data_IF_719711418872
#
_entry.id   IF_719711418872
#
_cell.length_a   1.000
_cell.length_b   1.000
_cell.length_c   1.000
_cell.angle_alpha   90.00
_cell.angle_beta   90.00
_cell.angle_gamma   90.00
#
_symmetry.space_group_name_H-M   'P 1'
#
loop_
_entity.id
_entity.type
_entity.pdbx_description
1 polymer ?
#
# COMPACT_ATOMS: atom_id res chain seq x y z
N UNK A 1 56.44 -26.90 31.95
CA UNK A 1 56.45 -25.74 31.15
C UNK A 1 55.99 -25.70 30.03
N UNK A 2 56.06 -26.71 28.76
CA UNK A 2 55.42 -27.03 27.71
C UNK A 2 54.17 -27.73 27.67
N UNK A 3 53.73 -28.25 28.56
CA UNK A 3 52.52 -28.86 28.80
C UNK A 3 51.16 -27.55 29.02
N UNK A 4 51.48 -26.61 29.87
CA UNK A 4 50.78 -25.54 30.15
C UNK A 4 50.73 -24.56 28.91
N UNK A 5 51.74 -24.70 27.98
CA UNK A 5 51.95 -23.25 26.53
C UNK A 5 50.48 -24.32 26.02
N UNK A 6 50.51 -25.63 25.69
CA UNK A 6 49.45 -26.57 25.10
C UNK A 6 48.18 -25.93 25.39
N UNK A 7 47.85 -26.08 26.89
CA UNK A 7 46.18 -25.61 27.26
C UNK A 7 46.14 -24.34 26.71
N UNK A 8 47.26 -23.07 27.25
CA UNK A 8 47.02 -22.25 26.74
C UNK A 8 46.50 -22.02 25.08
N UNK A 9 47.34 -22.59 24.69
CA UNK A 9 46.71 -22.49 23.16
C UNK A 9 45.59 -22.76 22.36
N UNK A 10 45.10 -23.82 23.55
CA UNK A 10 43.73 -24.64 23.21
C UNK A 10 42.48 -23.65 23.51
N UNK A 11 43.05 -22.56 24.47
CA UNK A 11 42.24 -22.04 25.16
C UNK A 11 41.56 -20.75 24.16
N UNK A 12 42.61 -20.90 23.61
CA UNK A 12 42.64 -19.66 22.15
C UNK A 12 42.01 -19.81 21.16
N UNK A 13 41.79 -21.17 20.61
CA UNK A 13 40.92 -21.69 19.68
C UNK A 13 39.62 -22.08 19.94
N UNK A 14 38.90 -21.26 21.06
CA UNK A 14 37.63 -21.40 21.56
C UNK A 14 36.81 -20.23 21.36
N UNK A 15 37.71 -18.96 21.10
CA UNK A 15 36.96 -18.14 20.62
C UNK A 15 36.40 -18.37 19.31
N UNK A 16 35.40 -18.84 19.38
CA UNK A 16 34.25 -18.95 18.36
C UNK A 16 33.40 -17.82 17.64
N UNK A 17 33.70 -17.74 16.43
CA UNK A 17 32.91 -16.16 15.91
C UNK A 17 31.67 -16.58 16.14
N UNK A 18 31.34 -15.68 17.03
CA UNK A 18 29.89 -15.08 17.36
C UNK A 18 29.53 -14.89 16.01
N UNK A 19 28.82 -16.05 15.59
CA UNK A 19 28.15 -15.25 13.60
C UNK A 19 27.29 -14.25 14.89
N UNK A 20 27.78 -13.25 14.34
CA UNK A 20 26.86 -11.51 14.52
C UNK A 20 25.49 -11.95 13.82
N UNK A 21 24.46 -12.37 15.05
CA UNK A 21 23.32 -12.41 14.28
C UNK A 21 22.75 -11.46 13.40
N UNK A 22 22.39 -11.59 12.34
CA UNK A 22 21.38 -10.68 11.26
C UNK A 22 20.47 -10.11 12.39
N UNK A 23 20.33 -8.43 12.26
CA UNK A 23 19.15 -8.15 13.32
C UNK A 23 17.50 -8.51 12.93
N UNK A 24 17.37 -8.34 11.77
CA UNK A 24 16.37 -9.41 11.22
C UNK A 24 15.79 -10.38 10.72
N UNK A 25 17.19 -11.71 10.91
CA UNK A 25 16.77 -12.86 10.80
C UNK A 25 15.54 -13.28 12.28
N UNK A 26 14.83 -13.65 11.64
CA UNK A 26 13.28 -14.01 12.63
C UNK A 26 12.99 -13.00 13.59
N UNK A 27 12.94 -11.74 12.53
CA UNK A 27 12.49 -10.62 13.34
C UNK A 27 11.14 -10.43 13.47
N UNK A 28 10.32 -9.93 14.58
CA UNK A 28 9.39 -9.53 14.45
C UNK A 28 8.68 -8.44 14.00
N UNK A 29 8.12 -7.74 12.61
CA UNK A 29 7.57 -6.62 12.23
C UNK A 29 6.35 -6.65 12.23
N UNK A 30 6.09 -5.51 12.88
CA UNK A 30 5.08 -4.50 12.41
C UNK A 30 4.51 -3.69 11.51
N UNK A 31 3.57 -3.57 10.46
CA UNK A 31 3.05 -2.69 9.63
C UNK A 31 1.70 -2.11 10.10
N UNK A 32 1.54 -1.35 9.36
CA UNK A 32 0.60 -0.23 9.70
C UNK A 32 -0.49 -1.25 8.54
N UNK A 33 -1.34 -0.56 7.48
CA UNK A 33 -2.47 -0.66 6.71
C UNK A 33 -1.84 -2.14 5.82
N UNK A 34 -2.74 -2.54 5.37
CA UNK A 34 -2.95 -4.11 4.35
C UNK A 34 -1.48 -3.63 3.26
N UNK A 35 -2.17 -2.72 2.51
CA UNK A 35 -1.11 -2.73 1.46
C UNK A 35 0.18 -2.98 1.74
N UNK A 36 0.78 -2.43 2.72
CA UNK A 36 2.11 -2.17 3.33
C UNK A 36 2.24 -3.60 3.92
N UNK A 37 1.77 -4.09 4.59
CA UNK A 37 1.66 -5.37 5.38
C UNK A 37 2.06 -6.45 3.75
N UNK A 38 1.32 -6.94 2.83
CA UNK A 38 1.43 -7.40 1.78
C UNK A 38 2.70 -7.39 0.94
N UNK A 39 3.35 -6.30 0.80
CA UNK A 39 4.98 -5.31 0.58
C UNK A 39 5.58 -6.71 1.22
N UNK A 40 5.57 -5.91 2.44
CA UNK A 40 6.35 -6.77 3.46
C UNK A 40 6.30 -7.87 3.22
N UNK A 41 5.51 -9.05 3.58
CA UNK A 41 4.93 -10.37 3.16
C UNK A 41 5.65 -10.92 1.65
N UNK A 42 5.38 -10.20 0.52
CA UNK A 42 5.55 -10.88 -0.36
C UNK A 42 7.20 -10.80 -0.38
N UNK A 43 8.02 -10.45 0.22
CA UNK A 43 9.59 -10.17 0.34
C UNK A 43 10.13 -10.15 1.45
N UNK A 44 9.41 -10.45 2.14
CA UNK A 44 10.30 -11.03 3.84
C UNK A 44 9.47 -11.98 4.45
N UNK A 45 8.32 -12.44 4.27
CA UNK A 45 7.84 -13.43 5.28
C UNK A 45 7.96 -14.48 5.85
N UNK A 46 9.46 -15.25 4.69
CA UNK A 46 9.98 -16.28 4.90
C UNK A 46 11.64 -16.13 6.00
N UNK A 47 11.81 -15.26 6.46
CA UNK A 47 12.55 -14.97 7.46
C UNK A 47 11.96 -13.81 8.51
N UNK A 48 10.91 -13.61 8.80
CA UNK A 48 10.12 -12.81 9.78
C UNK A 48 8.71 -13.32 9.76
N UNK A 49 8.47 -12.32 11.14
CA UNK A 49 6.93 -12.89 11.47
C UNK A 49 6.25 -11.25 11.67
N UNK A 50 5.64 -11.43 10.50
CA UNK A 50 4.69 -9.72 9.72
C UNK A 50 3.45 -9.86 10.35
N UNK A 51 2.99 -8.72 10.94
CA UNK A 51 1.71 -8.29 12.02
C UNK A 51 1.37 -7.20 11.37
N UNK A 52 0.47 -6.71 11.35
CA UNK A 52 -0.53 -5.41 10.87
C UNK A 52 -0.70 -5.05 12.74
N UNK A 53 -0.58 -3.59 12.80
CA UNK A 53 -1.02 -2.72 14.22
C UNK A 53 -2.53 -2.54 14.45
N UNK A 54 -3.21 -2.87 13.12
CA UNK A 54 -4.32 -2.62 13.10
C UNK A 54 -4.91 -3.58 13.30
N UNK A 55 -6.53 -3.89 13.92
CA UNK A 55 -7.08 -5.17 14.01
C UNK A 55 -7.58 -5.09 12.72
N UNK A 56 -8.08 -6.26 12.27
CA UNK A 56 -9.76 -6.52 11.24
C UNK A 56 -10.59 -5.57 11.40
N UNK A 57 -11.11 -5.23 10.55
CA UNK A 57 -11.99 -3.97 10.17
C UNK A 57 -11.82 -2.65 10.78
N UNK A 58 -10.80 -2.59 11.37
CA UNK A 58 -10.60 -1.19 11.74
C UNK A 58 -10.29 -0.01 11.21
N UNK A 59 -11.39 1.08 11.74
CA UNK A 59 -10.69 2.62 10.78
C UNK A 59 -9.74 2.84 11.19
N UNK A 60 -8.55 2.76 10.08
CA UNK A 60 -7.30 3.03 10.27
C UNK A 60 -7.31 4.84 10.28
N UNK A 61 -8.12 5.42 9.82
CA UNK A 61 -7.62 6.46 9.71
C UNK A 61 -8.38 7.19 11.64
N UNK A 62 -9.17 6.43 12.37
CA UNK A 62 -9.68 7.51 13.32
C UNK A 62 -8.91 6.42 14.93
N UNK A 63 -8.24 5.08 14.12
CA UNK A 63 -7.57 4.40 15.60
C UNK A 63 -6.54 4.66 16.46
N UNK A 64 -6.82 5.00 17.22
CA UNK A 64 -5.77 5.10 18.80
C UNK A 64 -5.18 4.04 18.77
N UNK A 65 -4.01 3.65 19.25
CA UNK A 65 -3.33 2.56 19.93
C UNK A 65 -3.17 3.00 21.37
N UNK A 66 -3.84 1.81 22.31
CA UNK A 66 -3.62 1.74 23.84
C UNK A 66 -1.79 1.95 23.60
N UNK A 67 -1.83 2.24 25.28
CA UNK A 67 -0.56 2.40 26.05
C UNK A 67 -0.10 0.81 25.78
N UNK A 68 -0.76 0.35 26.32
CA UNK A 68 -0.68 -1.37 26.59
C UNK A 68 -0.14 -1.90 24.90
N UNK A 69 -0.52 -1.43 23.55
CA UNK A 69 -0.23 -1.66 22.48
C UNK A 69 1.17 -1.01 22.14
N UNK A 70 1.01 0.29 21.96
CA UNK A 70 2.24 1.00 21.82
C UNK A 70 3.17 0.26 22.77
N UNK A 71 3.16 -0.71 23.82
CA UNK A 71 4.53 -1.14 24.63
C UNK A 71 4.72 -2.60 24.31
N UNK A 72 3.46 -3.20 23.53
CA UNK A 72 3.54 -4.16 22.79
C UNK A 72 4.91 -4.05 21.79
N UNK A 73 4.10 -3.27 20.92
CA UNK A 73 4.62 -3.00 19.17
C UNK A 73 6.54 -2.34 19.46
N UNK A 74 6.29 -1.39 20.37
CA UNK A 74 7.98 -0.93 20.44
C UNK A 74 8.68 -2.05 20.94
N UNK A 75 8.51 -3.08 21.39
CA UNK A 75 9.07 -4.64 21.53
C UNK A 75 9.84 -4.98 19.85
N UNK A 76 9.34 -5.18 19.13
CA UNK A 76 9.50 -5.30 17.51
C UNK A 76 10.77 -5.09 17.12
N UNK A 77 11.19 -5.43 16.46
CA UNK A 77 12.72 -5.52 15.76
C UNK A 77 12.57 -3.96 14.40
N UNK A 78 11.18 -4.42 13.84
CA UNK A 78 10.86 -3.29 12.79
C UNK A 78 9.70 -3.01 13.01
N UNK A 79 9.52 -1.20 12.66
CA UNK A 79 8.25 -1.12 12.32
C UNK A 79 8.41 -0.40 10.73
N UNK A 80 6.97 -0.49 10.20
CA UNK A 80 7.12 0.09 8.71
C UNK A 80 5.76 0.09 8.53
N UNK A 81 5.46 1.39 8.25
CA UNK A 81 4.53 2.69 8.09
C UNK A 81 4.72 3.13 6.97
N UNK A 82 3.05 3.74 6.49
CA UNK A 82 2.74 4.88 5.63
C UNK A 82 2.52 6.39 5.79
N UNK A 83 4.23 7.06 6.13
CA UNK A 83 4.19 8.22 6.50
C UNK A 83 2.62 9.43 6.30
N UNK A 84 2.07 9.33 5.28
CA UNK A 84 1.23 10.48 5.02
C UNK A 84 0.54 10.37 5.38
N UNK A 85 0.31 9.52 6.74
CA UNK A 85 -1.17 9.65 7.40
C UNK A 85 -0.80 9.87 9.27
N UNK A 86 -1.23 10.13 9.72
CA UNK A 86 -1.26 9.75 10.85
C UNK A 86 -0.12 8.93 12.11
N UNK A 87 0.37 7.69 10.79
CA UNK A 87 0.97 6.74 11.56
C UNK A 87 2.29 7.35 11.71
N UNK A 88 2.82 8.48 11.23
CA UNK A 88 4.06 9.17 11.88
C UNK A 88 3.62 9.86 13.08
N UNK A 89 2.79 9.86 13.89
CA UNK A 89 2.46 10.03 15.40
C UNK A 89 2.40 8.38 16.20
N UNK A 90 2.31 7.61 15.50
CA UNK A 90 2.43 5.99 15.85
C UNK A 90 3.82 5.99 15.78
N UNK A 91 4.50 5.91 14.76
CA UNK A 91 6.03 5.72 14.44
C UNK A 91 6.46 6.91 15.95
N UNK A 92 6.46 7.40 16.08
CA UNK A 92 7.21 9.10 17.32
C UNK A 92 6.64 8.03 18.59
N UNK A 93 5.90 7.63 18.67
CA UNK A 93 5.46 7.32 20.42
C UNK A 93 6.09 5.87 20.32
N UNK A 94 6.22 4.81 18.73
CA UNK A 94 7.24 3.69 19.66
C UNK A 94 8.38 4.21 19.54
N UNK A 95 8.72 4.72 19.27
CA UNK A 95 10.53 5.12 18.94
C UNK A 95 10.82 6.07 20.89
N UNK A 96 10.05 6.42 20.64
CA UNK A 96 9.87 7.13 22.40
C UNK A 96 9.91 6.08 23.54
N UNK A 97 8.99 4.86 23.25
CA UNK A 97 9.14 3.86 23.85
C UNK A 97 10.62 2.81 23.79
N UNK A 98 11.20 2.93 22.42
CA UNK A 98 12.04 1.99 22.05
C UNK A 98 13.29 2.70 21.41
N UNK A 99 14.06 3.40 21.62
CA UNK A 99 14.84 4.02 20.80
C UNK A 99 15.80 3.24 20.04
N UNK A 100 16.03 2.06 20.17
CA UNK A 100 16.44 0.61 19.32
C UNK A 100 15.49 0.45 18.10
N UNK A 101 14.34 0.52 18.18
CA UNK A 101 13.22 0.12 17.27
C UNK A 101 13.70 0.70 15.64
N UNK A 102 14.20 -0.05 14.66
CA UNK A 102 14.30 0.06 13.30
C UNK A 102 12.89 0.72 13.04
N UNK A 103 12.56 1.67 12.10
CA UNK A 103 11.68 2.25 11.15
C UNK A 103 11.70 2.34 9.63
N UNK A 104 10.79 2.24 9.19
CA UNK A 104 10.54 2.47 7.50
C UNK A 104 9.82 3.15 7.37
N UNK A 105 9.56 4.66 7.15
CA UNK A 105 8.57 5.46 6.49
C UNK A 105 8.71 5.23 5.08
N UNK A 106 8.03 4.40 4.19
CA UNK A 106 7.45 3.65 2.74
C UNK A 106 7.45 4.87 1.82
N UNK A 107 6.61 5.99 2.84
CA UNK A 107 6.54 6.84 1.89
C UNK A 107 7.63 7.73 1.44
N UNK A 108 8.81 8.07 2.25
CA UNK A 108 9.70 8.83 2.38
C UNK A 108 10.70 9.01 0.82
N UNK A 109 10.25 10.63 0.27
CA UNK A 109 11.11 10.54 -1.14
C UNK A 109 9.95 10.72 -1.61
N UNK A 110 8.86 10.29 -1.83
CA UNK A 110 8.12 9.90 -2.94
C UNK A 110 7.00 11.20 -3.22
N UNK A 111 7.28 12.03 -4.34
CA UNK A 111 6.07 12.88 -4.31
C UNK A 111 4.55 12.59 -4.88
N UNK A 112 3.91 13.34 -4.47
CA UNK A 112 2.77 13.21 -4.16
C UNK A 112 2.03 14.33 -4.39
N UNK A 113 0.78 14.41 -5.59
CA UNK A 113 0.10 15.72 -5.74
C UNK A 113 -0.99 16.02 -5.21
N UNK A 114 -1.79 16.24 -4.31
CA UNK A 114 -3.14 16.85 -4.01
C UNK A 114 -3.73 16.06 -2.59
N UNK A 115 -2.92 15.45 -1.91
CA UNK A 115 -3.24 14.83 -0.89
C UNK A 115 -3.33 13.24 -1.06
N UNK A 116 -3.06 12.52 -2.16
CA UNK A 116 -3.05 11.48 -2.21
C UNK A 116 -2.44 10.81 -1.23
N UNK A 117 -3.15 10.08 -0.49
CA UNK A 117 -2.83 9.15 1.02
C UNK A 117 -2.87 7.57 0.72
N UNK A 118 -3.55 7.23 -0.16
CA UNK A 118 -4.06 5.90 -1.10
C UNK A 118 -2.96 5.71 -2.33
N UNK A 119 -1.71 6.06 -1.85
CA UNK A 119 -0.44 5.64 -2.77
C UNK A 119 -0.25 4.31 -3.64
N UNK A 120 -0.84 3.32 -2.91
CA UNK A 120 -0.91 1.93 -3.11
C UNK A 120 -2.35 2.12 -4.52
N UNK A 121 -2.94 2.52 -4.43
CA UNK A 121 -4.26 1.74 -5.89
C UNK A 121 -3.60 2.38 -7.03
N UNK A 122 -2.24 3.44 -7.37
CA UNK A 122 -1.63 3.51 -8.53
C UNK A 122 -0.55 2.24 -8.66
N UNK A 123 -0.25 1.11 -9.52
CA UNK A 123 0.46 0.10 -10.25
C UNK A 123 2.47 0.90 -9.86
N UNK A 124 2.44 2.26 -10.55
CA UNK A 124 3.50 2.53 -10.33
C UNK A 124 3.85 3.07 -9.05
N UNK A 125 2.95 3.75 -8.24
CA UNK A 125 3.34 4.85 -6.46
C UNK A 125 3.38 3.36 -5.91
N UNK A 126 2.18 2.34 -5.55
CA UNK A 126 3.03 0.74 -5.30
C UNK A 126 4.38 0.30 -5.30
N UNK A 127 5.05 0.42 -6.57
CA UNK A 127 6.43 -0.50 -7.08
C UNK A 127 7.16 0.79 -6.85
N UNK A 128 6.87 2.02 -6.14
CA UNK A 128 7.78 2.67 -5.27
C UNK A 128 7.94 2.56 -3.92
N UNK A 129 6.69 2.34 -2.90
CA UNK A 129 6.70 1.84 -1.80
C UNK A 129 7.11 0.36 -1.79
N UNK A 130 7.77 -0.56 -2.63
CA UNK A 130 7.99 -1.70 -2.45
C UNK A 130 9.34 -1.42 -2.63
N UNK A 131 9.84 -0.51 -3.19
CA UNK A 131 11.41 -0.22 -3.66
C UNK A 131 11.71 0.24 -2.01
N UNK A 132 11.06 1.50 -1.65
CA UNK A 132 11.54 1.70 -0.11
C UNK A 132 11.36 0.45 0.86
N UNK A 133 10.46 -0.21 0.60
CA UNK A 133 10.93 -1.51 1.67
C UNK A 133 12.03 -1.93 1.37
N UNK A 134 12.59 -2.07 0.12
CA UNK A 134 13.41 -3.18 -0.22
C UNK A 134 14.84 -2.74 0.03
N UNK A 135 14.97 -1.25 -0.53
CA UNK A 135 15.91 -1.06 -0.21
C UNK A 135 16.64 -0.19 1.23
N UNK A 136 15.37 -0.74 2.71
CA UNK A 136 15.80 -0.11 3.86
C UNK A 136 15.45 -1.67 4.54
N UNK A 137 15.37 -2.53 4.05
CA UNK A 137 15.27 -3.74 4.89
C UNK A 137 16.79 -4.20 3.93
N UNK A 138 17.14 -3.93 2.87
CA UNK A 138 18.58 -4.00 2.30
C UNK A 138 19.73 -3.50 3.24
N UNK A 139 19.65 -2.56 3.92
CA UNK A 139 20.38 -1.28 4.62
C UNK A 139 20.87 -2.15 6.27
N UNK A 140 19.42 -2.57 6.38
CA UNK A 140 19.65 -3.39 7.71
C UNK A 140 20.47 -4.67 8.23
N UNK A 141 19.89 -5.66 6.60
CA UNK A 141 20.03 -6.66 6.93
C UNK A 141 21.58 -7.09 6.92
N UNK A 142 22.44 -7.65 7.11
CA UNK A 142 24.15 -8.28 7.50
C UNK A 142 24.00 -9.58 6.72
N UNK A 143 22.79 -10.11 6.11
CA UNK A 143 22.74 -11.83 5.54
C UNK A 143 22.52 -11.25 4.01
N UNK A 144 23.72 -11.78 3.12
CA UNK A 144 23.77 -11.87 1.61
C UNK A 144 22.42 -12.56 1.29
N UNK A 145 22.30 -13.66 1.81
CA UNK A 145 21.50 -14.77 1.11
C UNK A 145 20.04 -13.83 1.43
N UNK A 146 19.89 -13.64 3.02
CA UNK A 146 18.57 -13.09 2.96
C UNK A 146 18.42 -11.89 2.02
N UNK A 147 19.18 -10.92 1.72
CA UNK A 147 19.28 -9.56 0.98
C UNK A 147 19.30 -10.05 -0.62
N UNK A 148 20.03 -10.95 -1.19
CA UNK A 148 19.50 -11.49 -2.20
C UNK A 148 18.78 -11.64 -2.40
N UNK A 149 17.64 -12.82 -1.47
CA UNK A 149 16.33 -13.23 -1.57
C UNK A 149 14.99 -11.86 -1.58
N UNK A 150 15.36 -10.98 -0.70
CA UNK A 150 14.50 -10.03 -0.83
C UNK A 150 14.65 -9.65 -2.22
N UNK A 151 16.06 -9.13 -2.90
CA UNK A 151 15.94 -8.25 -4.17
C UNK A 151 15.56 -9.46 -5.17
N UNK A 152 15.37 -10.53 -5.28
CA UNK A 152 14.44 -11.69 -6.32
C UNK A 152 13.21 -11.03 -5.91
N UNK A 153 12.84 -10.67 -4.86
CA UNK A 153 11.52 -10.77 -4.60
C UNK A 153 10.71 -9.64 -4.96
N UNK A 154 11.70 -8.89 -4.78
CA UNK A 154 11.12 -7.56 -5.68
C UNK A 154 11.28 -7.29 -7.22
N UNK A 155 12.10 -8.07 -7.91
CA UNK A 155 12.32 -8.47 -9.02
C UNK A 155 11.00 -8.95 -9.61
N UNK A 156 10.40 -10.12 -8.62
CA UNK A 156 9.01 -10.65 -9.34
C UNK A 156 7.75 -9.79 -9.46
N UNK A 157 7.86 -8.50 -8.09
CA UNK A 157 6.73 -8.09 -7.69
C UNK A 157 6.59 -6.63 -8.56
N UNK A 158 7.87 -6.09 -9.20
CA UNK A 158 8.46 -5.48 -9.93
C UNK A 158 8.02 -5.62 -11.54
N UNK A 159 8.32 -6.67 -11.97
CA UNK A 159 7.50 -7.38 -13.39
C UNK A 159 5.93 -7.35 -13.40
N UNK A 160 5.24 -7.91 -12.35
CA UNK A 160 3.69 -8.09 -12.42
C UNK A 160 3.45 -6.62 -12.32
N UNK A 161 3.96 -5.50 -11.09
CA UNK A 161 3.43 -3.95 -10.93
C UNK A 161 4.01 -3.10 -12.66
N UNK A 162 4.71 -3.75 -13.16
CA UNK A 162 5.07 -2.80 -13.83
C UNK A 162 4.05 -3.67 -15.45
N UNK A 163 3.74 -4.70 -15.63
CA UNK A 163 2.45 -4.76 -16.84
C UNK A 163 1.74 -4.48 -16.19
N UNK A 164 0.98 -4.32 -15.00
CA UNK A 164 -0.24 -3.16 -14.68
C UNK A 164 -0.19 -2.04 -14.83
N UNK A 165 1.13 -1.63 -14.84
CA UNK A 165 1.14 0.17 -14.73
C UNK A 165 1.07 0.13 -16.73
N UNK A 166 1.26 -0.84 -17.05
CA UNK A 166 2.00 -0.61 -18.47
C UNK A 166 0.08 -0.86 -19.51
N UNK A 167 -0.60 -1.89 -19.11
CA UNK A 167 -1.77 -2.18 -19.40
C UNK A 167 -2.97 -0.88 -18.97
N UNK A 168 -2.55 -0.17 -17.59
CA UNK A 168 -3.48 1.13 -17.33
C UNK A 168 -3.38 1.95 -18.76
N UNK A 169 -2.03 2.36 -18.53
CA UNK A 169 -1.42 3.20 -19.94
C UNK A 169 -1.86 2.68 -21.22
N UNK A 170 -2.03 1.65 -21.36
CA UNK A 170 -2.67 1.23 -22.73
C UNK A 170 -4.04 1.38 -23.33
N UNK A 171 -4.91 0.95 -21.62
CA UNK A 171 -6.82 1.55 -21.53
C UNK A 171 -6.52 2.40 -21.47
N UNK A 172 -5.97 3.67 -20.82
CA UNK A 172 -6.04 4.94 -21.16
C UNK A 172 -5.63 5.68 -22.72
N UNK A 173 -4.69 5.51 -23.08
CA UNK A 173 -4.59 5.34 -24.41
C UNK A 173 -5.98 5.12 -25.53
N UNK A 174 -5.71 3.92 -25.65
CA UNK A 174 -7.34 3.80 -26.32
C UNK A 174 -8.01 4.51 -26.38
N UNK A 175 -8.86 4.74 -24.80
CA UNK A 175 -9.92 5.40 -24.19
C UNK A 175 -9.83 6.96 -24.70
N UNK A 176 -8.70 7.58 -25.06
CA UNK A 176 -8.55 8.94 -25.30
C UNK A 176 -8.67 8.80 -26.49
N UNK A 177 -8.36 7.63 -27.56
CA UNK A 177 -8.59 7.94 -28.79
C UNK A 177 -9.81 7.62 -29.68
N UNK A 178 -10.84 6.98 -28.54
CA UNK A 178 -12.25 6.59 -28.50
C UNK A 178 -13.13 8.05 -28.14
N UNK A 179 -12.59 8.61 -27.53
CA UNK A 179 -12.98 9.58 -26.49
C UNK A 179 -13.99 9.40 -25.57
N UNK A 180 -13.50 8.32 -24.99
CA UNK A 180 -14.25 7.23 -23.80
C UNK A 180 -13.68 7.64 -22.79
N UNK A 181 -12.57 8.40 -22.46
CA UNK A 181 -11.64 8.24 -21.31
C UNK A 181 -12.10 9.38 -19.87
N UNK A 182 -13.59 9.29 -19.75
CA UNK A 182 -14.04 10.38 -18.87
C UNK A 182 -14.16 9.25 -18.01
N UNK A 183 -13.91 9.31 -16.68
CA UNK A 183 -14.50 8.39 -15.39
C UNK A 183 -15.37 9.32 -14.52
N UNK A 184 -16.31 8.69 -14.22
CA UNK A 184 -17.00 9.55 -12.75
C UNK A 184 -16.99 8.57 -11.69
N UNK A 185 -16.24 9.40 -10.68
CA UNK A 185 -15.19 8.72 -9.51
C UNK A 185 -16.34 9.47 -8.39
N UNK A 186 -16.72 8.37 -6.98
CA UNK A 186 -16.92 9.15 -5.85
C UNK A 186 -15.61 9.46 -4.93
N UNK A 187 -14.53 9.36 -5.32
CA UNK A 187 -13.39 9.81 -4.21
C UNK A 187 -12.74 10.26 -5.35
N UNK A 188 -11.81 11.57 -4.58
CA UNK A 188 -10.58 11.86 -5.35
C UNK A 188 -9.05 11.37 -5.07
N UNK A 189 -9.29 10.02 -4.21
CA UNK A 189 -8.56 9.18 -4.53
C UNK A 189 -7.93 8.56 -6.38
N UNK A 190 -9.01 8.53 -6.92
CA UNK A 190 -8.93 8.04 -8.16
C UNK A 190 -8.44 9.31 -9.04
N UNK A 191 -7.84 10.37 -8.54
CA UNK A 191 -7.15 11.52 -9.60
C UNK A 191 -5.76 10.65 -10.25
N UNK A 192 -5.11 9.71 -9.29
CA UNK A 192 -3.53 9.27 -9.87
C UNK A 192 -3.81 8.54 -11.43
N UNK A 193 -5.14 8.36 -11.66
CA UNK A 193 -5.69 8.04 -13.05
C UNK A 193 -5.46 9.05 -14.89
N UNK A 194 -5.61 10.57 -14.10
CA UNK A 194 -5.17 10.93 -15.00
C UNK A 194 -3.30 11.14 -15.71
N UNK A 195 -2.84 10.79 -14.78
CA UNK A 195 -1.57 10.53 -15.40
C UNK A 195 -1.29 9.15 -16.09
N UNK A 196 -2.45 8.57 -16.58
CA UNK A 196 -2.81 7.51 -17.45
C UNK A 196 -3.79 8.05 -18.38
N UNK A 197 -3.78 8.98 -18.34
CA UNK A 197 -4.56 9.96 -19.83
C UNK A 197 -6.26 10.13 -19.94
N UNK A 198 -6.51 9.41 -18.68
CA UNK A 198 -8.21 9.87 -18.14
C UNK A 198 -8.41 11.38 -17.48
N UNK A 199 -9.87 11.62 -18.08
CA UNK A 199 -10.32 12.34 -17.38
C UNK A 199 -11.56 12.43 -16.08
N UNK A 200 -10.88 12.75 -15.21
CA UNK A 200 -11.77 12.65 -13.64
C UNK A 200 -13.12 13.28 -13.70
N UNK A 201 -13.60 12.65 -13.53
CA UNK A 201 -15.07 13.66 -12.68
C UNK A 201 -15.60 13.24 -11.62
N UNK A 202 -15.01 13.85 -10.11
CA UNK A 202 -15.46 13.68 -8.55
C UNK A 202 -16.48 13.70 -8.30
N UNK A 203 -17.19 12.93 -7.77
CA UNK A 203 -18.13 13.33 -7.23
C UNK A 203 -18.09 13.39 -5.11
N UNK A 204 -16.26 13.29 -4.89
CA UNK A 204 -15.83 13.87 -3.01
C UNK A 204 -16.62 15.31 -3.05
N UNK A 205 -17.19 15.40 -1.92
CA UNK A 205 -18.02 16.39 -1.36
C UNK A 205 -17.18 17.72 -0.91
N UNK A 206 -16.01 17.47 -0.43
CA UNK A 206 -14.85 18.15 -0.56
C UNK A 206 -14.98 19.60 -1.00
N UNK A 207 -15.02 19.09 -2.74
CA UNK A 207 -14.84 20.18 -3.19
C UNK A 207 -16.04 20.38 -4.61
N UNK A 208 -17.03 19.27 -4.56
CA UNK A 208 -17.81 19.36 -5.19
C UNK A 208 -19.06 20.54 -5.24
N UNK A 209 -18.75 21.71 -6.59
CA UNK A 209 -19.94 22.82 -6.49
C UNK A 209 -21.38 22.45 -6.23
N UNK A 210 -22.00 22.54 -6.89
CA UNK A 210 -23.59 22.69 -7.20
C UNK A 210 -23.93 22.97 -8.64
N UNK A 211 -23.04 23.70 -9.39
CA UNK A 211 -22.85 23.97 -10.66
C UNK A 211 -22.41 22.34 -11.47
N UNK A 212 -21.14 21.86 -10.83
CA UNK A 212 -20.75 20.60 -11.01
C UNK A 212 -21.23 19.29 -11.24
N UNK A 213 -22.03 19.53 -9.72
CA UNK A 213 -23.01 18.15 -9.55
C UNK A 213 -24.21 18.13 -10.60
N UNK A 214 -24.43 19.71 -10.96
CA UNK A 214 -25.55 19.31 -11.37
C UNK A 214 -25.31 19.52 -13.89
N UNK A 215 -23.96 19.36 -13.75
CA UNK A 215 -23.54 19.16 -15.18
C UNK A 215 -23.52 17.83 -14.79
N UNK A 216 -22.89 17.10 -14.26
CA UNK A 216 -22.93 15.56 -13.93
C UNK A 216 -24.30 14.85 -13.82
N UNK A 217 -25.16 15.51 -12.70
CA UNK A 217 -26.82 14.88 -13.27
C UNK A 217 -27.29 15.42 -14.42
N UNK A 218 -26.76 16.01 -15.12
CA UNK A 218 -27.19 16.65 -16.74
C UNK A 218 -26.51 15.29 -17.70
N UNK A 219 -25.62 15.13 -17.33
CA UNK A 219 -24.97 13.93 -18.51
C UNK A 219 -25.12 12.29 -18.06
N UNK A 220 -25.57 12.06 -16.40
CA UNK A 220 -26.45 11.47 -16.70
C UNK A 220 -27.44 10.86 -17.22
N UNK A 221 -28.65 11.83 -17.12
CA UNK A 221 -30.01 12.36 -17.78
C UNK A 221 -29.60 12.03 -19.63
N UNK A 222 -28.51 12.17 -20.11
CA UNK A 222 -28.29 11.99 -21.59
C UNK A 222 -27.89 10.77 -22.08
N UNK A 223 -27.35 9.70 -20.99
CA UNK A 223 -26.51 8.81 -21.20
C UNK A 223 -25.23 9.05 -21.53
N UNK A 224 -24.60 10.46 -21.38
CA UNK A 224 -22.88 10.26 -21.64
C UNK A 224 -22.40 10.10 -20.18
N UNK A 225 -22.72 9.93 -19.10
CA UNK A 225 -22.28 9.06 -18.21
C UNK A 225 -23.27 8.05 -18.01
N UNK A 226 -22.56 6.87 -17.78
CA UNK A 226 -23.53 5.90 -17.29
C UNK A 226 -22.98 5.01 -16.34
N UNK A 227 -21.91 4.75 -15.64
CA UNK A 227 -21.39 4.02 -14.79
C UNK A 227 -20.58 5.19 -13.52
N UNK A 228 -20.83 4.68 -12.12
CA UNK A 228 -19.61 5.58 -11.00
C UNK A 228 -18.50 4.63 -10.86
N UNK A 229 -17.21 4.67 -10.52
CA UNK A 229 -16.45 4.60 -9.44
C UNK A 229 -17.04 4.23 -8.09
N UNK A 230 -17.41 3.70 -7.35
CA UNK A 230 -17.43 4.27 -5.74
C UNK A 230 -16.17 3.22 -4.83
N UNK A 231 -15.75 4.31 -4.38
CA UNK A 231 -14.51 3.85 -3.61
C UNK A 231 -15.25 2.97 -2.25
N UNK A 232 -14.81 1.67 -1.32
CA UNK A 232 -15.41 0.82 -0.54
C UNK A 232 -16.60 1.16 0.11
N UNK A 233 -17.86 0.94 -0.99
CA UNK A 233 -19.14 0.79 -0.79
C UNK A 233 -19.51 2.10 -0.25
N UNK A 234 -18.70 3.73 -0.24
CA UNK A 234 -19.21 4.88 -0.05
C UNK A 234 -20.52 5.22 -0.77
N UNK A 235 -21.64 5.09 -0.51
CA UNK A 235 -22.41 5.80 -1.11
C UNK A 235 -22.76 6.91 -0.56
N UNK A 236 -22.45 7.77 -0.82
CA UNK A 236 -22.97 9.33 -0.40
C UNK A 236 -24.77 9.89 -1.04
N UNK A 237 -25.06 10.83 -0.93
CA UNK A 237 -26.46 10.77 -0.93
C UNK A 237 -26.83 11.66 -2.33
N UNK A 238 -25.80 12.28 -2.90
CA UNK A 238 -25.62 12.51 -4.50
C UNK A 238 -25.31 11.19 -5.04
N UNK A 239 -24.89 9.95 -4.76
CA UNK A 239 -24.47 8.93 -5.34
C UNK A 239 -25.63 8.49 -5.45
N UNK A 240 -26.46 8.42 -4.13
CA UNK A 240 -27.83 7.14 -4.28
C UNK A 240 -28.76 8.28 -4.88
N UNK A 241 -28.56 9.42 -5.14
CA UNK A 241 -29.70 10.04 -5.85
C UNK A 241 -29.52 9.77 -7.91
N UNK A 242 -27.98 10.11 -8.09
CA UNK A 242 -27.80 9.84 -9.36
C UNK A 242 -28.02 8.72 -9.93
N UNK A 243 -27.94 7.38 -9.12
CA UNK A 243 -28.64 5.88 -9.23
C UNK A 243 -30.02 5.74 -9.36
N UNK A 244 -30.60 6.26 -8.20
CA UNK A 244 -32.15 6.12 -8.43
C UNK A 244 -32.79 6.87 -10.08
N UNK A 245 -32.21 8.10 -9.72
CA UNK A 245 -33.12 8.96 -10.61
C UNK A 245 -32.79 8.95 -11.97
N UNK A 246 -31.31 8.49 -12.63
CA UNK A 246 -30.65 8.62 -13.55
C UNK A 246 -30.39 6.98 -13.64
N UNK A 247 -30.53 5.87 -13.26
CA UNK A 247 -30.18 4.75 -13.74
C UNK A 247 -28.97 4.34 -13.83
N UNK A 248 -27.99 5.43 -13.13
CA UNK A 248 -26.17 4.98 -13.17
C UNK A 248 -26.28 3.62 -12.52
N UNK A 249 -25.08 3.04 -13.15
CA UNK A 249 -24.38 1.65 -13.02
C UNK A 249 -23.39 2.02 -11.91
N UNK A 250 -23.09 0.94 -11.06
CA UNK A 250 -21.79 1.47 -10.06
C UNK A 250 -21.08 0.34 -10.00
N UNK A 251 -19.84 0.76 -10.02
CA UNK A 251 -18.61 -0.58 -9.52
C UNK A 251 -18.14 -0.30 -7.99
N UNK A 252 -18.00 -0.85 -7.30
CA UNK A 252 -17.34 -1.11 -5.73
C UNK A 252 -16.35 -1.44 -6.61
N UNK A 253 -14.87 -0.35 -5.88
CA UNK A 253 -13.83 -0.61 -5.77
C UNK A 253 -12.94 -0.34 -4.04
N UNK A 254 -12.47 -1.17 -4.32
CA UNK A 254 -11.85 -1.90 -2.41
C UNK A 254 -10.78 -0.89 -2.71
N UNK A 255 -10.40 -0.49 -1.59
CA UNK A 255 -8.80 0.38 -1.54
C UNK A 255 -8.19 -0.68 -0.90
N UNK A 256 -8.60 -1.52 -0.34
CA UNK A 256 -7.55 -2.20 0.71
C UNK A 256 -6.85 -1.74 1.67
N UNK A 257 -7.26 -0.54 2.29
CA UNK A 257 -6.58 -0.19 2.90
C UNK A 257 -6.95 -1.16 4.66
N UNK A 258 -7.70 -1.39 4.77
CA UNK A 258 -7.80 -2.52 5.86
C UNK A 258 -8.68 -3.96 5.42
N UNK A 259 -7.94 -5.09 5.65
CA UNK A 259 -8.94 -5.90 4.95
C UNK A 259 -8.93 -7.03 6.15
N UNK A 260 -10.43 -7.67 5.82
CA UNK A 260 -10.80 -8.64 7.32
C UNK A 260 -10.32 -9.96 7.25
N UNK A 261 -9.95 -10.70 7.85
CA UNK A 261 -9.04 -11.82 8.18
C UNK A 261 -9.75 -12.82 7.19
N UNK A 262 -10.97 -12.96 6.74
CA UNK A 262 -11.68 -13.50 5.82
C UNK A 262 -11.85 -13.73 4.51
N UNK A 263 -10.86 -12.34 4.23
CA UNK A 263 -10.69 -12.06 2.73
C UNK A 263 -9.72 -13.00 1.97
N UNK A 264 -10.40 -13.61 1.14
CA UNK A 264 -9.26 -14.48 0.27
C UNK A 264 -8.53 -14.27 -1.21
N UNK A 265 -9.46 -12.34 -1.19
CA UNK A 265 -8.64 -11.67 -2.43
C UNK A 265 -7.11 -11.11 -1.81
N UNK A 266 -6.32 -11.98 -2.85
CA UNK A 266 -5.05 -10.81 -2.75
C UNK A 266 -4.49 -9.26 -3.23
N UNK A 267 -4.16 -8.55 -2.70
CA UNK A 267 -3.76 -7.48 -3.54
C UNK A 267 -3.72 -7.22 -5.00
N UNK A 268 -2.75 -7.86 -5.70
CA UNK A 268 -2.41 -8.12 -6.80
C UNK A 268 -3.65 -8.39 -8.22
N UNK A 269 -4.48 -9.45 -7.05
CA UNK A 269 -5.95 -9.77 -8.04
C UNK A 269 -6.89 -8.65 -7.82
N UNK A 270 -6.91 -7.96 -6.65
CA UNK A 270 -8.26 -6.57 -6.65
C UNK A 270 -7.73 -5.77 -7.38
N UNK A 271 -6.25 -5.32 -7.65
CA UNK A 271 -5.42 -4.44 -8.28
C UNK A 271 -6.26 -4.81 -10.14
N UNK A 272 -5.63 -5.99 -10.52
CA UNK A 272 -6.51 -6.46 -11.69
C UNK A 272 -7.84 -6.20 -11.86
N UNK A 273 -8.49 -6.75 -10.95
CA UNK A 273 -10.15 -6.45 -11.62
C UNK A 273 -10.16 -4.81 -11.12
N UNK A 274 -9.64 -3.77 -11.11
CA UNK A 274 -10.10 -2.73 -11.30
C UNK A 274 -9.66 -2.17 -12.23
N UNK A 275 -8.36 -2.92 -12.81
CA UNK A 275 -8.16 -2.24 -13.79
C UNK A 275 -8.74 -2.74 -15.16
N UNK A 276 -9.65 -4.03 -15.02
CA UNK A 276 -10.37 -4.99 -16.12
C UNK A 276 -11.62 -3.98 -16.18
N UNK A 277 -12.62 -3.53 -14.60
CA UNK A 277 -13.20 -2.81 -14.68
C UNK A 277 -13.20 -1.60 -15.63
N UNK A 278 -11.90 -0.43 -15.04
CA UNK A 278 -11.89 0.64 -16.59
C UNK A 278 -11.99 0.54 -17.27
N UNK A 279 -10.95 -1.16 -17.81
CA UNK A 279 -10.91 -1.14 -19.52
C UNK A 279 -12.59 -1.69 -19.99
N UNK A 280 -13.33 -2.37 -19.46
CA UNK A 280 -14.75 -2.50 -19.89
C UNK A 280 -15.53 -1.12 -19.91
N UNK A 281 -15.14 -0.03 -18.86
CA UNK A 281 -15.83 1.31 -18.62
C UNK A 281 -15.50 2.01 -20.24
N UNK A 282 -14.02 1.95 -20.11
CA UNK A 282 -13.97 2.74 -21.67
C UNK A 282 -13.77 2.00 -23.24
N UNK A 283 -13.23 0.97 -23.02
CA UNK A 283 -13.47 0.24 -24.66
C UNK A 283 -14.41 -0.46 -24.83
N UNK A 284 -15.49 -1.19 -24.12
CA UNK A 284 -16.90 -1.95 -24.38
C UNK A 284 -17.51 -1.35 -24.62
#
# INVERSE_FOLDING_TARGET
>A
MKKLFLIILSAFLLTGCSLKKDNLENATIYTTIYPIKYLTEFMYKDYGTIESIYPSGADVYIYELTDKQIKKYAKSDLFIYNGLSNEKTIAKNLINKNKNLLIIDVSNGLSYKNGDKELWMSPNNYLMLAKNIKDYLKEYLESQIISDYVEKKYQELSEILSLKDADLRAIGKEAQSKGTNTLIVSDNVFKFLENYGFNIVSLDEENLTEGTLNSIKNNFKKETYTTILVLDNNYTENIKTIVNDYKAKTIDVKSMINVETDNTDDYLTVMQDFIDNIENICIS
#
